data_IF_496297587158
#
_entry.id   IF_496297587158
#
_cell.length_a   1.000
_cell.length_b   1.000
_cell.length_c   1.000
_cell.angle_alpha   90.00
_cell.angle_beta   90.00
_cell.angle_gamma   90.00
#
_symmetry.space_group_name_H-M   'P 1'
#
loop_
_entity.id
_entity.type
_entity.pdbx_description
1 polymer ?
#
# COMPACT_ATOMS: atom_id res chain seq x y z
N UNK A 1 16.82 -20.40 -33.16
CA UNK A 1 17.42 -19.36 -32.45
C UNK A 1 15.84 -18.94 -31.95
N UNK A 2 15.13 -19.29 -30.60
CA UNK A 2 13.94 -19.40 -30.08
C UNK A 2 14.16 -17.47 -29.81
N UNK A 3 13.06 -16.37 -30.41
CA UNK A 3 13.02 -15.26 -30.27
C UNK A 3 13.31 -14.86 -28.06
N UNK A 4 13.60 -14.11 -27.98
CA UNK A 4 13.85 -13.53 -26.70
C UNK A 4 12.50 -12.88 -26.32
N UNK A 5 12.21 -13.30 -25.28
CA UNK A 5 10.75 -13.07 -25.08
C UNK A 5 10.73 -11.68 -24.52
N UNK A 6 10.29 -10.65 -24.87
CA UNK A 6 9.82 -9.76 -24.54
C UNK A 6 9.21 -9.43 -23.54
N UNK A 7 9.81 -8.74 -22.21
CA UNK A 7 8.82 -8.82 -21.01
C UNK A 7 8.35 -7.45 -21.00
N UNK A 8 6.92 -6.84 -20.63
CA UNK A 8 6.49 -5.60 -20.37
C UNK A 8 6.35 -5.62 -18.68
N UNK A 9 6.88 -4.75 -17.96
CA UNK A 9 7.11 -4.00 -16.65
C UNK A 9 5.92 -3.33 -16.58
N UNK A 10 5.44 -3.87 -15.41
CA UNK A 10 4.30 -2.74 -14.81
C UNK A 10 4.75 -2.65 -13.11
N UNK A 11 4.66 -1.47 -12.75
CA UNK A 11 4.40 -0.69 -11.21
C UNK A 11 3.28 -0.69 -10.66
N UNK A 12 2.60 -1.19 -9.54
CA UNK A 12 1.77 -1.09 -9.12
C UNK A 12 1.94 -0.66 -7.43
N UNK A 13 1.29 0.85 -7.32
CA UNK A 13 1.53 1.17 -6.20
C UNK A 13 0.17 0.92 -5.30
N UNK A 14 0.59 0.85 -4.00
CA UNK A 14 -0.68 0.39 -2.77
C UNK A 14 -0.21 1.72 -1.90
N UNK A 15 -1.14 2.35 -1.71
CA UNK A 15 -1.59 3.00 -1.02
C UNK A 15 -2.27 2.89 0.32
N UNK A 16 -1.62 2.05 1.80
CA UNK A 16 -2.66 1.87 2.59
C UNK A 16 -2.83 3.26 3.96
N UNK A 17 -4.09 3.03 4.40
CA UNK A 17 -4.51 3.80 6.05
C UNK A 17 -5.16 3.19 6.52
N UNK A 18 -4.75 3.72 7.59
CA UNK A 18 -5.87 3.22 9.20
C UNK A 18 -7.01 4.36 8.93
N UNK A 19 -8.65 3.94 8.08
CA UNK A 19 -9.76 4.76 8.31
C UNK A 19 -10.76 3.88 9.41
N UNK A 20 -11.15 4.90 9.98
CA UNK A 20 -12.31 4.14 10.73
C UNK A 20 -11.86 2.78 11.43
N UNK A 21 -10.67 2.89 12.25
CA UNK A 21 -10.34 0.99 12.40
C UNK A 21 -9.62 0.31 11.42
N UNK A 22 -9.86 0.73 10.41
CA UNK A 22 -9.59 -0.44 9.60
C UNK A 22 -8.68 0.02 8.52
N UNK A 23 -7.76 -1.22 8.35
CA UNK A 23 -6.86 -1.04 7.05
C UNK A 23 -7.53 -1.13 5.85
N UNK A 24 -7.29 0.09 5.31
CA UNK A 24 -7.81 0.31 3.94
C UNK A 24 -6.80 0.74 2.71
N UNK A 25 -6.78 -0.17 2.00
CA UNK A 25 -5.94 0.33 0.50
C UNK A 25 -6.66 1.43 -0.42
N UNK A 26 -6.11 2.26 -0.92
CA UNK A 26 -6.42 3.04 -1.91
C UNK A 26 -6.51 2.15 -3.56
N UNK A 27 -7.55 2.03 -4.22
CA UNK A 27 -8.28 1.80 -5.52
C UNK A 27 -8.41 2.65 -6.48
N UNK A 28 -8.05 2.20 -8.21
CA UNK A 28 -9.07 3.51 -8.90
C UNK A 28 -9.95 2.75 -9.88
N UNK A 29 -10.52 3.16 -10.37
CA UNK A 29 -11.37 2.89 -11.62
C UNK A 29 -11.25 3.77 -13.08
N UNK A 30 -10.80 3.09 -14.12
CA UNK A 30 -10.32 3.75 -14.66
C UNK A 30 -11.19 3.61 -15.57
N UNK A 31 -11.53 5.27 -16.73
CA UNK A 31 -12.74 5.40 -17.28
C UNK A 31 -12.84 3.78 -18.41
N UNK A 32 -13.86 3.44 -18.57
CA UNK A 32 -14.32 2.46 -19.81
C UNK A 32 -13.84 0.92 -19.28
N UNK A 33 -13.38 0.64 -18.02
CA UNK A 33 -13.20 -0.36 -16.62
C UNK A 33 -14.23 0.06 -16.30
N UNK A 34 -14.57 -1.85 -15.94
CA UNK A 34 -15.71 -2.24 -15.08
C UNK A 34 -15.57 -2.62 -13.78
N UNK A 35 -13.94 -2.80 -13.64
CA UNK A 35 -12.97 -3.51 -12.80
C UNK A 35 -12.20 -2.55 -11.65
N UNK A 36 -11.99 -2.35 -10.50
CA UNK A 36 -10.89 -1.84 -10.09
C UNK A 36 -9.60 -2.29 -10.09
N UNK A 37 -8.75 -1.84 -9.87
CA UNK A 37 -7.03 -1.97 -9.72
C UNK A 37 -6.58 -0.76 -9.24
N UNK A 38 -5.15 -1.08 -8.47
CA UNK A 38 -4.49 -0.31 -8.11
C UNK A 38 -3.76 0.90 -8.89
N UNK A 39 -3.55 2.32 -8.26
CA UNK A 39 -2.53 2.81 -9.32
C UNK A 39 -1.41 2.33 -9.81
N UNK A 40 -0.85 2.20 -11.14
CA UNK A 40 0.02 1.61 -11.91
C UNK A 40 0.52 2.21 -13.21
N UNK A 41 1.58 2.17 -13.50
CA UNK A 41 2.34 2.53 -14.55
C UNK A 41 3.09 1.50 -15.48
N UNK A 42 3.18 1.46 -16.64
CA UNK A 42 4.01 0.76 -17.23
C UNK A 42 5.56 1.16 -17.69
N UNK A 43 6.32 0.47 -17.58
CA UNK A 43 7.85 1.29 -17.48
C UNK A 43 8.08 1.03 -19.09
N UNK A 44 8.61 2.26 -19.53
CA UNK A 44 9.09 2.56 -20.81
C UNK A 44 10.71 2.49 -20.82
N UNK A 45 11.41 2.71 -22.09
CA UNK A 45 12.90 2.53 -22.46
C UNK A 45 13.14 3.71 -21.83
N UNK A 46 14.19 3.55 -20.96
CA UNK A 46 14.78 4.90 -20.18
C UNK A 46 14.26 4.77 -19.31
N UNK A 47 13.46 4.89 -18.79
CA UNK A 47 12.48 5.20 -17.42
C UNK A 47 13.74 4.06 -15.98
N UNK A 48 14.08 5.27 -14.92
CA UNK A 48 14.08 4.86 -13.84
C UNK A 48 12.63 4.36 -12.87
N UNK A 49 13.22 3.33 -12.20
CA UNK A 49 11.66 2.90 -10.99
C UNK A 49 11.45 3.78 -10.64
N UNK A 50 12.22 4.59 -9.79
CA UNK A 50 11.78 5.66 -8.92
C UNK A 50 10.64 6.39 -9.88
N UNK A 51 11.28 6.79 -11.23
CA UNK A 51 10.07 8.13 -11.90
C UNK A 51 8.81 6.92 -12.63
N UNK A 52 9.13 5.56 -12.76
CA UNK A 52 7.83 5.37 -13.22
C UNK A 52 6.98 4.82 -11.75
N UNK A 53 7.36 4.55 -10.51
CA UNK A 53 6.55 5.01 -9.22
C UNK A 53 5.79 6.28 -8.68
N UNK A 54 6.59 7.28 -9.65
CA UNK A 54 5.94 8.34 -9.16
C UNK A 54 4.84 8.34 -10.16
N UNK A 55 5.15 8.42 -11.75
CA UNK A 55 4.13 8.13 -12.58
C UNK A 55 2.88 7.59 -12.37
N UNK A 56 2.96 6.46 -11.64
CA UNK A 56 1.57 5.53 -11.08
C UNK A 56 1.21 6.12 -10.20
N UNK A 57 1.82 6.66 -8.67
CA UNK A 57 1.30 7.79 -7.62
C UNK A 57 0.85 8.76 -8.46
N UNK A 58 0.98 9.82 -9.04
CA UNK A 58 0.51 11.06 -9.98
C UNK A 58 -1.05 10.61 -10.80
N UNK A 59 -1.22 9.37 -10.60
CA UNK A 59 -2.79 9.33 -11.08
C UNK A 59 -3.66 9.68 -9.88
N UNK A 60 -3.73 9.57 -8.20
CA UNK A 60 -4.41 9.83 -7.16
C UNK A 60 -3.50 10.86 -6.59
N UNK A 61 -2.46 11.20 -6.34
CA UNK A 61 -1.91 12.69 -6.01
C UNK A 61 -1.19 13.68 -7.06
N UNK A 62 -1.23 14.48 -6.22
CA UNK A 62 -0.32 15.47 -6.61
C UNK A 62 0.89 15.50 -7.05
N UNK A 63 1.84 15.67 -8.10
CA UNK A 63 3.10 15.37 -8.10
C UNK A 63 4.19 16.49 -7.34
N UNK A 64 3.26 17.50 -6.15
CA UNK A 64 4.18 18.42 -6.08
C UNK A 64 4.87 17.21 -4.74
N UNK A 65 4.16 16.39 -3.95
CA UNK A 65 4.06 15.81 -2.25
C UNK A 65 4.45 14.47 -2.47
N UNK A 66 5.07 14.04 -4.31
CA UNK A 66 5.66 12.50 -4.59
C UNK A 66 6.69 12.17 -3.79
N UNK A 67 7.47 13.45 -3.93
CA UNK A 67 8.82 13.43 -3.32
C UNK A 67 9.23 13.16 -1.61
N UNK A 68 8.39 13.28 -0.90
CA UNK A 68 8.20 13.25 0.42
C UNK A 68 7.93 11.58 0.66
N UNK A 69 7.91 10.88 -0.20
CA UNK A 69 7.02 9.20 -0.23
C UNK A 69 7.84 8.29 -0.01
N UNK A 70 7.96 7.38 0.95
CA UNK A 70 8.71 6.23 1.08
C UNK A 70 8.38 4.97 -0.30
N UNK A 71 8.74 4.72 -0.67
CA UNK A 71 8.69 3.78 -1.31
C UNK A 71 9.41 2.23 -0.73
N UNK A 72 8.69 1.50 -0.95
CA UNK A 72 8.92 0.03 -0.10
C UNK A 72 8.63 -1.60 -1.14
N UNK A 73 9.75 -1.73 -1.59
CA UNK A 73 9.20 -2.81 -2.84
C UNK A 73 8.76 -3.94 -1.41
N UNK A 74 7.75 -4.28 -2.10
CA UNK A 74 6.83 -6.09 -1.63
C UNK A 74 7.33 -6.82 -2.24
N UNK A 75 6.91 -7.20 -3.38
CA UNK A 75 7.61 -8.34 -4.19
C UNK A 75 7.43 -8.38 -6.07
N UNK A 76 7.57 -9.09 -6.57
CA UNK A 76 7.41 -9.09 -7.98
C UNK A 76 6.30 -10.51 -8.24
N UNK A 77 5.31 -10.57 -9.36
CA UNK A 77 5.17 -10.96 -10.03
C UNK A 77 5.50 -11.92 -11.44
N UNK A 78 5.87 -12.45 -11.90
CA UNK A 78 5.46 -12.75 -13.87
C UNK A 78 4.79 -13.95 -14.08
N UNK A 79 4.27 -13.19 -15.02
CA UNK A 79 2.70 -14.11 -15.42
C UNK A 79 3.45 -13.69 -17.32
N UNK A 80 2.81 -14.63 -17.93
CA UNK A 80 3.25 -15.11 -19.28
C UNK A 80 4.82 -14.17 -20.06
N UNK A 81 3.92 -12.43 -19.90
CA UNK A 81 4.71 -11.75 -20.72
C UNK A 81 4.83 -10.12 -19.68
N UNK A 82 4.66 -10.55 -18.66
CA UNK A 82 4.40 -9.16 -17.57
C UNK A 82 4.65 -9.90 -16.71
N UNK A 83 6.22 -8.63 -16.10
CA UNK A 83 6.62 -8.52 -14.82
C UNK A 83 5.59 -7.35 -13.79
N UNK A 84 5.20 -8.03 -12.67
CA UNK A 84 4.37 -6.67 -12.10
C UNK A 84 5.38 -6.55 -10.96
N UNK A 85 5.99 -5.03 -10.33
CA UNK A 85 6.37 -5.08 -9.62
C UNK A 85 5.90 -4.16 -8.76
N UNK A 86 5.43 -4.74 -7.45
CA UNK A 86 5.08 -3.98 -6.64
C UNK A 86 5.54 -3.21 -5.02
N UNK A 87 5.22 -1.93 -5.27
CA UNK A 87 5.38 -0.85 -4.15
C UNK A 87 4.23 -0.64 -3.35
N UNK A 88 4.58 -0.23 -1.62
CA UNK A 88 3.90 -0.03 -0.98
C UNK A 88 4.40 1.54 -0.79
N UNK A 89 3.50 2.22 -0.66
CA UNK A 89 3.98 3.78 0.02
C UNK A 89 3.70 4.23 0.81
N UNK A 90 4.62 4.45 2.29
CA UNK A 90 4.65 4.43 3.21
C UNK A 90 4.59 6.14 3.80
N UNK A 91 4.13 6.78 3.81
CA UNK A 91 3.93 8.43 4.34
C UNK A 91 3.38 8.66 5.45
N UNK A 92 4.22 9.65 6.33
CA UNK A 92 3.98 10.40 7.49
C UNK A 92 2.84 11.65 7.36
N UNK A 93 1.43 11.20 7.66
CA UNK A 93 0.69 12.58 8.22
C UNK A 93 0.32 13.15 6.63
N UNK A 94 -0.01 12.46 6.13
CA UNK A 94 -1.03 12.85 4.47
C UNK A 94 -2.12 13.63 4.71
N UNK A 95 -2.63 14.47 4.52
CA UNK A 95 -4.21 15.06 3.76
C UNK A 95 -4.16 14.44 2.62
N UNK A 96 -4.69 12.94 1.84
CA UNK A 96 -5.12 13.22 0.42
C UNK A 96 -5.58 13.95 -0.12
N UNK A 97 -5.12 15.08 -0.57
CA UNK A 97 -6.36 15.47 -1.58
C UNK A 97 -5.99 14.74 -2.88
N UNK A 98 -6.88 13.94 -3.32
CA UNK A 98 -7.07 13.01 -4.95
C UNK A 98 -6.95 14.41 -5.61
N UNK A 99 -6.50 14.36 -7.18
CA UNK A 99 -6.54 14.61 -8.30
C UNK A 99 -7.57 13.80 -9.06
N UNK A 100 -8.60 14.13 -9.10
CA UNK A 100 -9.57 13.92 -10.26
C UNK A 100 -8.84 14.31 -11.37
N UNK A 101 -8.69 13.19 -12.13
CA UNK A 101 -8.00 13.40 -13.55
C UNK A 101 -9.21 12.46 -14.60
N UNK A 102 -9.28 13.25 -15.47
CA UNK A 102 -10.25 12.92 -16.91
C UNK A 102 -10.01 11.13 -17.24
N UNK A 103 -9.02 10.28 -16.83
CA UNK A 103 -8.95 9.31 -17.21
C UNK A 103 -9.24 8.01 -16.04
N UNK A 104 -10.05 8.86 -15.16
CA UNK A 104 -10.66 8.26 -13.90
C UNK A 104 -12.20 8.31 -13.74
N UNK A 105 -12.54 6.95 -13.61
CA UNK A 105 -13.48 7.53 -13.57
C UNK A 105 -14.07 7.38 -11.51
N UNK A 106 -13.38 6.67 -10.92
CA UNK A 106 -13.74 6.61 -9.38
C UNK A 106 -12.62 6.38 -8.92
N UNK A 107 -12.53 6.87 -8.03
CA UNK A 107 -10.82 6.73 -6.96
C UNK A 107 -11.68 6.09 -5.12
N UNK A 108 -11.31 5.49 -4.81
CA UNK A 108 -12.27 4.87 -3.55
C UNK A 108 -11.01 4.03 -2.43
N UNK A 109 -11.42 3.86 -0.96
CA UNK A 109 -10.80 3.21 -0.15
C UNK A 109 -11.69 1.99 -0.29
N UNK A 110 -10.88 1.03 -0.01
CA UNK A 110 -11.38 -0.87 0.11
C UNK A 110 -10.94 -1.61 1.12
N UNK A 111 -11.70 -1.98 2.16
CA UNK A 111 -11.43 -2.88 3.41
C UNK A 111 -10.24 -3.80 2.73
N UNK A 112 -9.07 -4.34 3.45
CA UNK A 112 -8.15 -5.10 3.67
C UNK A 112 -8.68 -6.35 3.96
N UNK A 113 -10.00 -6.59 4.78
CA UNK A 113 -10.41 -8.11 4.78
C UNK A 113 -10.99 -8.44 4.16
N UNK A 114 -11.50 -8.13 3.04
CA UNK A 114 -11.98 -8.66 1.83
C UNK A 114 -12.11 -7.46 0.34
N UNK A 115 -11.57 -8.37 -0.62
CA UNK A 115 -11.77 -7.82 -1.93
C UNK A 115 -13.29 -8.26 -2.48
N UNK A 116 -13.56 -6.70 -3.53
CA UNK A 116 -14.72 -6.84 -4.07
C UNK A 116 -14.39 -7.71 -5.12
N UNK A 117 -15.94 -8.30 -5.90
CA UNK A 117 -15.98 -9.30 -6.83
C UNK A 117 -15.24 -9.20 -7.88
N UNK A 118 -15.11 -7.29 -8.34
CA UNK A 118 -15.01 -7.20 -9.40
C UNK A 118 -13.29 -6.35 -9.29
N UNK A 119 -12.48 -6.48 -8.86
CA UNK A 119 -11.18 -6.39 -8.35
C UNK A 119 -10.35 -6.96 -9.31
N UNK A 120 -9.12 -6.53 -9.81
CA UNK A 120 -8.35 -7.13 -11.20
C UNK A 120 -7.23 -8.26 -10.34
N UNK A 121 -6.78 -7.93 -9.23
CA UNK A 121 -6.14 -8.77 -8.32
C UNK A 121 -6.68 -10.09 -7.98
N UNK A 122 -5.91 -11.30 -7.47
CA UNK A 122 -6.65 -12.17 -7.00
C UNK A 122 -6.53 -11.76 -5.12
N UNK A 123 -7.27 -12.49 -4.79
CA UNK A 123 -7.42 -13.18 -2.87
C UNK A 123 -5.99 -13.24 -2.57
N UNK A 124 -5.37 -13.85 -3.25
CA UNK A 124 -4.02 -14.44 -2.38
C UNK A 124 -3.09 -13.31 -3.01
N UNK A 125 -3.00 -12.63 -4.10
CA UNK A 125 -1.69 -11.94 -4.52
C UNK A 125 -2.38 -10.69 -3.26
N UNK A 126 -3.45 -10.25 -2.99
CA UNK A 126 -3.83 -9.23 -1.77
C UNK A 126 -3.11 -9.51 -0.70
N UNK A 127 -3.36 -10.57 -0.23
CA UNK A 127 -3.45 -10.89 1.14
C UNK A 127 -1.95 -11.15 1.45
N UNK A 128 -0.85 -11.17 0.25
CA UNK A 128 0.90 -11.17 0.70
C UNK A 128 1.06 -9.65 0.63
N UNK A 129 0.24 -8.77 0.07
CA UNK A 129 0.56 -7.17 0.47
C UNK A 129 0.29 -6.58 1.11
N UNK A 130 -1.16 -7.28 2.04
CA UNK A 130 -1.75 -6.90 3.65
C UNK A 130 -0.29 -7.73 4.07
N UNK A 131 -0.33 -8.27 4.46
CA UNK A 131 0.76 -9.09 5.09
C UNK A 131 2.20 -8.58 5.28
N UNK A 132 2.93 -8.36 3.90
CA UNK A 132 3.93 -7.87 3.62
C UNK A 132 3.83 -6.38 4.85
N UNK A 133 2.75 -5.60 4.54
CA UNK A 133 2.31 -4.43 5.65
C UNK A 133 2.76 -4.58 6.64
N UNK A 134 2.00 -5.89 7.48
CA UNK A 134 1.70 -6.33 9.27
C UNK A 134 3.38 -6.67 9.28
N UNK A 135 4.39 -7.29 8.59
CA UNK A 135 5.76 -7.29 8.94
C UNK A 135 6.60 -6.37 8.93
N UNK A 136 6.17 -5.52 7.58
CA UNK A 136 6.91 -4.55 7.79
C UNK A 136 6.95 -3.35 8.63
N UNK A 137 5.59 -3.41 9.78
CA UNK A 137 5.38 -2.61 10.99
C UNK A 137 5.74 -3.60 12.26
N UNK A 138 5.68 -4.60 12.27
CA UNK A 138 6.46 -5.48 13.20
C UNK A 138 8.35 -5.71 13.24
N UNK A 139 8.76 -5.42 12.12
CA UNK A 139 9.94 -5.81 12.02
C UNK A 139 10.99 -4.11 12.69
N UNK A 140 9.89 -2.95 13.03
CA UNK A 140 10.02 -2.41 13.56
C UNK A 140 9.47 -1.34 14.40
N UNK A 141 9.04 -0.81 15.97
CA UNK A 141 7.60 -0.16 16.20
C UNK A 141 7.79 1.40 15.58
N UNK A 142 9.24 1.86 15.04
CA UNK A 142 8.66 2.98 14.60
C UNK A 142 7.95 3.79 13.31
N UNK A 143 7.90 1.90 12.78
CA UNK A 143 7.05 2.16 11.31
C UNK A 143 5.55 2.24 11.77
N UNK A 144 5.03 1.93 12.67
CA UNK A 144 4.02 2.72 12.95
C UNK A 144 3.46 3.66 12.67
N UNK A 145 4.23 4.73 12.86
CA UNK A 145 4.66 6.22 13.02
C UNK A 145 3.68 6.47 11.30
N UNK A 146 3.79 5.60 10.15
CA UNK A 146 3.55 5.73 8.78
C UNK A 146 1.58 6.12 8.94
N UNK A 147 1.20 5.23 9.89
CA UNK A 147 0.10 4.98 10.39
C UNK A 147 -1.06 5.45 11.25
N UNK A 148 0.18 6.36 12.25
CA UNK A 148 -0.36 7.42 13.26
C UNK A 148 -0.06 8.73 13.34
N UNK A 149 -1.33 9.73 13.16
CA UNK A 149 -0.51 11.44 13.05
C UNK A 149 -0.02 11.89 14.24
N UNK A 150 1.28 12.68 14.59
CA UNK A 150 1.09 13.63 15.73
C UNK A 150 1.78 12.88 16.48
N UNK A 151 1.53 13.63 17.78
CA UNK A 151 1.53 12.84 19.48
C UNK A 151 0.57 12.06 19.61
N UNK A 152 0.89 10.87 20.11
CA UNK A 152 -0.20 9.70 20.08
C UNK A 152 0.07 8.89 21.60
N UNK A 153 -1.30 9.03 22.06
CA UNK A 153 -1.27 7.83 23.45
C UNK A 153 -0.90 6.39 23.12
N UNK A 154 -0.49 5.61 24.45
CA UNK A 154 -0.32 4.39 24.45
C UNK A 154 -1.31 3.76 23.65
N UNK A 155 -2.52 3.98 24.38
CA UNK A 155 -4.05 3.58 23.93
C UNK A 155 -4.04 3.80 22.26
N UNK A 156 -4.16 4.56 21.87
CA UNK A 156 -4.21 4.34 20.01
C UNK A 156 -3.28 3.91 19.66
N UNK A 157 -1.47 4.10 19.97
CA UNK A 157 -0.72 3.23 19.65
C UNK A 157 -1.16 1.57 19.43
N UNK A 158 -1.46 1.25 20.66
CA UNK A 158 -2.25 -0.32 20.73
C UNK A 158 -3.06 -0.29 19.80
N UNK A 159 -4.03 0.29 19.91
CA UNK A 159 -5.29 0.35 18.79
C UNK A 159 -4.99 0.37 17.82
N UNK A 160 -3.87 1.30 17.13
CA UNK A 160 -3.30 1.28 15.54
C UNK A 160 -2.78 0.03 15.08
N UNK A 161 -1.51 -0.91 16.52
CA UNK A 161 -1.61 -2.49 16.29
C UNK A 161 -2.14 -3.38 15.91
N UNK A 162 -3.78 -3.20 16.79
CA UNK A 162 -4.85 -4.41 16.78
C UNK A 162 -5.78 -4.19 14.77
N UNK A 163 -5.61 -2.60 14.61
CA UNK A 163 -6.39 -2.67 13.55
C UNK A 163 -5.38 -2.48 11.96
N UNK A 164 -3.99 -3.12 12.58
CA UNK A 164 -3.29 -3.36 11.50
C UNK A 164 -3.58 -4.68 11.13
N UNK A 165 -3.94 -5.54 12.17
CA UNK A 165 -4.05 -6.88 12.78
C UNK A 165 -3.07 -7.74 12.55
N UNK A 166 -1.85 -6.91 13.48
CA UNK A 166 -0.99 -7.87 14.01
C UNK A 166 -1.81 -8.14 15.00
N UNK A 167 -2.22 -8.91 15.40
CA UNK A 167 -2.99 -9.71 16.91
C UNK A 167 -1.74 -10.33 17.27
N UNK A 168 -1.26 -9.74 18.87
CA UNK A 168 -0.80 -10.71 19.91
C UNK A 168 -2.02 -10.26 21.13
N UNK A 169 -2.63 -11.75 21.45
CA UNK A 169 -3.37 -11.24 22.86
C UNK A 169 -2.86 -10.61 23.87
N UNK A 170 -1.84 -10.75 23.82
CA UNK A 170 -1.03 -9.85 24.66
C UNK A 170 -1.19 -8.31 24.77
N UNK A 171 -1.43 -7.70 23.27
CA UNK A 171 -2.10 -6.65 22.74
C UNK A 171 -3.31 -6.05 23.04
N UNK A 172 -4.41 -6.60 23.66
CA UNK A 172 -5.71 -6.56 24.37
C UNK A 172 -5.17 -6.01 25.60
N UNK A 173 -4.23 -6.25 26.58
CA UNK A 173 -4.01 -5.60 27.74
C UNK A 173 -3.27 -4.53 27.84
N UNK A 174 -3.02 -3.14 28.45
CA UNK A 174 -2.52 -2.22 28.48
C UNK A 174 -0.97 -2.67 28.94
N UNK A 175 -1.08 -3.13 29.87
CA UNK A 175 0.04 -3.57 30.62
C UNK A 175 1.11 -4.10 30.20
N UNK A 176 0.54 -5.47 28.97
CA UNK A 176 1.46 -6.64 28.67
C UNK A 176 1.60 -5.82 27.38
N UNK A 177 0.73 -4.87 26.43
CA UNK A 177 1.37 -4.14 25.47
C UNK A 177 2.47 -2.97 25.91
N UNK A 178 2.17 -2.32 27.10
CA UNK A 178 3.52 -1.85 27.40
C UNK A 178 4.48 -2.41 27.70
N UNK A 179 4.78 -3.23 28.03
CA UNK A 179 6.06 -4.53 28.58
C UNK A 179 6.29 -4.85 27.22
N UNK A 180 5.36 -5.50 25.92
CA UNK A 180 6.11 -5.82 24.49
C UNK A 180 6.64 -4.71 23.52
N UNK A 181 6.50 -3.62 24.22
CA UNK A 181 6.87 -2.15 23.47
C UNK A 181 7.95 -1.92 24.19
N UNK A 182 8.28 -1.98 25.24
CA UNK A 182 9.77 -1.91 25.74
C UNK A 182 11.05 -2.91 25.72
N UNK A 183 10.50 -3.95 25.68
CA UNK A 183 11.29 -5.15 25.04
C UNK A 183 12.03 -4.86 23.44
N UNK A 184 11.26 -4.11 22.86
CA UNK A 184 11.71 -3.45 21.13
C UNK A 184 12.66 -2.54 21.10
N UNK A 185 12.44 -1.27 22.10
CA UNK A 185 13.64 -0.68 22.54
C UNK A 185 14.87 -1.15 22.75
#
# INVERSE_FOLDING_TARGET
MNPLKTFGVKVNIYFMRIIHDELKILVIQKKGKDYWEFPNAIFKEDDEILEVCKRAASQVINHIHLGNFEYKLINNFINDSLIEVNYVILHKKFKFNFIYNDLLNDINWFSTKKLKDNFLLSQVKFNEIVDFTKQFVKSNYANIRYFISGKYTLSELQKTYINLGINNKQFYEKRNFRKWLFIQN
#
